data_IF_671216852077
#
_entry.id   IF_671216852077
#
_cell.length_a   1.000
_cell.length_b   1.000
_cell.length_c   1.000
_cell.angle_alpha   90.00
_cell.angle_beta   90.00
_cell.angle_gamma   90.00
#
_symmetry.space_group_name_H-M   'P 1'
#
loop_
_entity.id
_entity.type
_entity.pdbx_description
1 polymer ?
#
# COMPACT_ATOMS: atom_id res chain seq x y z
N UNK A 1 -3.71 -0.06 -8.46
CA UNK A 1 -2.79 -0.73 -7.35
C UNK A 1 -2.75 -2.23 -7.82
N UNK A 2 -1.45 -2.70 -7.39
CA UNK A 2 -0.67 -3.53 -8.04
C UNK A 2 -0.50 -4.73 -7.07
N UNK A 3 -1.48 -6.13 -7.36
CA UNK A 3 -1.81 -7.42 -7.21
C UNK A 3 -1.05 -8.43 -7.58
N UNK A 4 0.08 -8.96 -6.70
CA UNK A 4 0.58 -10.49 -7.13
C UNK A 4 -0.61 -11.81 -7.28
N UNK A 5 -0.55 -11.79 -8.18
CA UNK A 5 -1.26 -13.08 -8.35
C UNK A 5 0.13 -14.53 -8.64
N UNK A 6 -0.02 -14.75 -7.42
CA UNK A 6 0.99 -16.51 -7.06
C UNK A 6 -0.40 -17.47 -7.29
N UNK A 7 -0.55 -18.11 -8.29
CA UNK A 7 -1.86 -19.07 -8.72
C UNK A 7 -1.60 -19.46 -10.15
N UNK A 8 -1.99 -20.63 -10.50
CA UNK A 8 -1.71 -21.22 -11.13
C UNK A 8 -2.38 -20.47 -12.69
N UNK A 9 -1.67 -20.43 -13.64
CA UNK A 9 -1.97 -19.59 -15.48
C UNK A 9 -3.18 -19.14 -15.52
N UNK A 10 -4.22 -20.44 -15.29
CA UNK A 10 -6.04 -20.44 -15.79
C UNK A 10 -6.31 -19.52 -15.03
N UNK A 11 -6.27 -19.48 -13.24
CA UNK A 11 -6.75 -18.69 -12.58
C UNK A 11 -6.78 -16.67 -12.49
N UNK A 12 -5.41 -16.62 -13.20
CA UNK A 12 -5.29 -15.36 -13.15
C UNK A 12 -5.81 -14.26 -14.47
N UNK A 13 -6.45 -15.36 -15.43
CA UNK A 13 -7.53 -14.96 -16.32
C UNK A 13 -8.63 -14.21 -15.51
N UNK A 14 -9.39 -15.30 -14.49
CA UNK A 14 -10.43 -15.49 -14.11
C UNK A 14 -10.44 -13.82 -12.99
N UNK A 15 -9.12 -13.85 -12.63
CA UNK A 15 -8.82 -12.95 -11.90
C UNK A 15 -9.14 -12.09 -13.06
N UNK A 16 -8.31 -11.13 -13.60
CA UNK A 16 -8.13 -10.10 -14.67
C UNK A 16 -9.56 -9.76 -14.97
N UNK A 17 -10.39 -11.04 -15.65
CA UNK A 17 -12.04 -10.46 -15.84
C UNK A 17 -12.61 -9.71 -14.77
N UNK A 18 -12.44 -10.38 -13.50
CA UNK A 18 -13.51 -9.69 -12.49
C UNK A 18 -13.09 -8.47 -11.77
N UNK A 19 -11.45 -7.98 -11.95
CA UNK A 19 -10.95 -7.01 -11.87
C UNK A 19 -10.98 -5.71 -12.55
N UNK A 20 -10.79 -5.85 -13.81
CA UNK A 20 -11.53 -4.84 -14.79
C UNK A 20 -10.13 -3.79 -15.30
N UNK A 21 -10.16 -2.75 -15.14
CA UNK A 21 -8.88 -2.08 -15.15
C UNK A 21 -8.54 -1.69 -13.40
N UNK A 22 -9.00 -2.04 -12.06
CA UNK A 22 -9.11 -1.23 -10.46
C UNK A 22 -7.75 -1.89 -10.06
N UNK A 23 -7.53 -3.07 -10.90
CA UNK A 23 -6.28 -3.99 -10.80
C UNK A 23 -5.10 -4.40 -11.36
N UNK A 24 -4.09 -4.17 -11.25
CA UNK A 24 -2.93 -4.54 -11.96
C UNK A 24 -2.37 -5.56 -11.49
N UNK A 25 -2.48 -6.88 -12.33
CA UNK A 25 -1.75 -8.35 -12.18
C UNK A 25 -0.73 -8.70 -12.24
N UNK A 26 0.20 -8.89 -10.95
CA UNK A 26 1.46 -9.16 -11.59
C UNK A 26 1.60 -11.04 -11.53
N UNK A 27 1.55 -11.55 -12.36
CA UNK A 27 2.09 -13.12 -11.98
C UNK A 27 3.21 -13.49 -11.64
N UNK A 28 3.18 -14.87 -10.67
CA UNK A 28 4.38 -15.36 -10.78
C UNK A 28 4.33 -17.12 -10.60
N UNK A 29 5.17 -17.38 -11.13
CA UNK A 29 5.42 -18.36 -11.38
C UNK A 29 5.96 -19.45 -10.25
N UNK A 30 5.56 -19.62 -9.04
CA UNK A 30 6.43 -20.40 -7.81
C UNK A 30 6.68 -19.38 -6.41
N UNK A 31 7.20 -19.70 -5.64
CA UNK A 31 7.57 -18.94 -4.47
C UNK A 31 8.22 -17.81 -4.48
N UNK A 32 9.67 -18.42 -5.08
CA UNK A 32 10.94 -17.60 -5.16
C UNK A 32 10.36 -16.34 -6.01
N UNK A 33 9.23 -16.68 -7.22
CA UNK A 33 9.47 -15.53 -7.98
C UNK A 33 8.70 -14.81 -7.20
N UNK A 34 7.38 -15.15 -6.41
CA UNK A 34 6.20 -14.56 -5.74
C UNK A 34 6.45 -13.34 -4.46
N UNK A 35 8.06 -13.91 -3.93
CA UNK A 35 8.66 -13.41 -2.84
C UNK A 35 9.76 -12.40 -3.76
N UNK A 36 10.02 -12.07 -4.96
CA UNK A 36 11.22 -11.06 -4.80
C UNK A 36 10.29 -10.21 -5.89
N UNK A 37 8.58 -10.59 -6.56
CA UNK A 37 7.77 -9.32 -6.63
C UNK A 37 7.37 -8.63 -5.91
N UNK A 38 7.64 -9.41 -4.88
CA UNK A 38 6.61 -8.09 -3.51
C UNK A 38 8.24 -7.56 -3.33
N UNK A 39 9.12 -7.95 -3.09
CA UNK A 39 10.34 -7.24 -3.14
C UNK A 39 11.12 -5.82 -3.51
N UNK A 40 10.59 -6.75 -5.03
CA UNK A 40 10.60 -5.22 -6.02
C UNK A 40 9.86 -4.49 -6.66
N UNK A 41 8.43 -4.72 -6.21
CA UNK A 41 7.56 -4.02 -6.55
C UNK A 41 6.48 -4.09 -5.55
N UNK A 42 5.75 -2.68 -5.60
CA UNK A 42 4.95 -2.19 -4.49
C UNK A 42 3.69 -2.41 -4.42
N UNK A 43 3.38 -4.19 -4.62
CA UNK A 43 2.68 -5.17 -4.45
C UNK A 43 1.83 -4.54 -2.93
N UNK A 44 0.60 -4.40 -3.02
CA UNK A 44 -0.43 -4.10 -2.24
C UNK A 44 -1.53 -5.05 -1.60
N UNK A 45 -1.66 -6.18 -2.36
CA UNK A 45 -2.43 -7.43 -2.17
C UNK A 45 -1.86 -8.64 -2.93
N UNK A 46 -2.03 -9.48 -2.05
CA UNK A 46 -1.60 -10.97 -2.64
C UNK A 46 -2.60 -12.20 -2.97
N UNK A 47 -3.06 -12.31 -3.73
CA UNK A 47 -3.87 -13.42 -4.16
C UNK A 47 -3.00 -14.88 -4.51
N UNK A 48 -3.10 -15.85 -3.92
CA UNK A 48 -2.42 -17.34 -3.89
C UNK A 48 -2.87 -18.74 -3.93
N UNK A 49 -2.58 -19.28 -4.57
CA UNK A 49 -2.69 -20.64 -4.66
C UNK A 49 -1.27 -21.79 -3.52
N UNK A 50 -2.48 -22.23 -2.65
CA UNK A 50 -1.23 -23.37 -1.66
C UNK A 50 -0.93 -24.25 -2.74
N UNK A 51 -1.62 -24.76 -3.68
CA UNK A 51 -1.05 -25.73 -4.45
C UNK A 51 -0.29 -25.47 -6.15
N UNK A 52 0.54 -23.77 -6.14
CA UNK A 52 1.29 -23.18 -7.01
C UNK A 52 1.98 -24.14 -7.42
N UNK A 53 3.10 -24.66 -6.93
CA UNK A 53 3.99 -25.49 -7.11
C UNK A 53 3.71 -27.06 -7.10
N UNK A 54 2.67 -27.64 -7.41
CA UNK A 54 2.01 -29.35 -7.04
C UNK A 54 1.19 -29.75 -5.97
N UNK A 55 1.18 -30.21 -5.37
CA UNK A 55 0.37 -30.76 -4.24
C UNK A 55 0.36 -29.38 -3.38
N UNK A 56 -0.97 -29.41 -2.35
CA UNK A 56 -1.31 -28.27 -1.33
C UNK A 56 -0.41 -27.97 -0.47
N UNK A 57 0.41 -26.73 0.01
CA UNK A 57 1.44 -26.57 0.73
C UNK A 57 1.72 -25.40 1.30
N UNK A 58 1.45 -25.24 2.87
CA UNK A 58 1.36 -23.90 3.13
C UNK A 58 2.57 -23.13 3.55
N UNK A 59 3.53 -24.02 3.27
CA UNK A 59 5.04 -23.39 3.43
C UNK A 59 5.77 -21.64 3.19
N UNK A 60 5.00 -21.77 1.09
CA UNK A 60 5.46 -20.55 1.06
C UNK A 60 4.64 -19.55 1.22
N UNK A 61 3.63 -19.51 1.72
CA UNK A 61 2.74 -18.72 1.82
C UNK A 61 3.19 -17.95 3.52
N UNK A 62 3.66 -19.30 4.30
CA UNK A 62 3.74 -18.86 5.90
C UNK A 62 4.88 -18.08 5.62
N UNK A 63 6.05 -18.07 4.70
CA UNK A 63 6.90 -17.82 4.64
C UNK A 63 6.64 -16.23 3.83
N UNK A 64 5.91 -16.18 3.62
CA UNK A 64 5.36 -14.61 2.81
C UNK A 64 4.73 -14.00 4.10
N UNK A 65 3.68 -14.38 4.72
CA UNK A 65 3.48 -13.79 5.97
C UNK A 65 4.31 -13.60 7.03
N UNK A 66 5.51 -14.46 6.95
CA UNK A 66 6.91 -14.07 7.81
C UNK A 66 6.94 -12.71 7.46
N UNK A 67 7.59 -12.84 6.57
CA UNK A 67 8.48 -11.59 5.37
C UNK A 67 7.29 -10.20 5.34
N UNK A 68 6.38 -10.68 5.22
CA UNK A 68 5.31 -9.54 4.85
C UNK A 68 4.36 -9.13 5.76
N UNK A 69 4.49 -9.49 7.13
CA UNK A 69 2.80 -10.04 8.08
C UNK A 69 1.76 -8.61 7.70
N UNK A 70 2.31 -7.39 6.98
CA UNK A 70 1.11 -6.41 6.55
C UNK A 70 0.55 -6.56 5.10
N UNK A 71 0.85 -7.19 4.70
CA UNK A 71 0.22 -7.79 2.79
C UNK A 71 -0.73 -8.13 3.60
N UNK A 72 -1.99 -7.66 2.95
CA UNK A 72 -3.58 -8.61 2.52
C UNK A 72 -3.26 -9.79 2.08
N UNK A 73 -3.51 -10.45 2.36
CA UNK A 73 -3.54 -11.82 1.44
C UNK A 73 -5.32 -12.84 1.22
N UNK A 74 -5.30 -13.02 0.02
CA UNK A 74 -6.41 -13.75 -0.34
C UNK A 74 -6.10 -15.33 -1.14
N UNK A 75 -6.25 -16.71 -0.23
CA UNK A 75 -6.23 -17.56 -0.94
C UNK A 75 -7.14 -18.12 -2.32
N UNK A 76 -6.87 -18.28 -3.09
CA UNK A 76 -7.52 -18.74 -4.33
C UNK A 76 -7.25 -20.05 -4.81
N UNK A 77 -8.39 -21.47 -4.41
CA UNK A 77 -7.48 -22.79 -4.94
C UNK A 77 -8.75 -23.38 -4.60
N UNK A 78 -8.50 -24.65 -5.16
CA UNK A 78 -9.55 -25.92 -5.69
C UNK A 78 -9.75 -26.45 -3.84
N UNK A 79 -10.71 -26.85 -3.93
CA UNK A 79 -11.28 -28.05 -2.44
C UNK A 79 -10.69 -29.44 -2.46
N UNK A 80 -10.08 -30.09 -2.01
CA UNK A 80 -10.10 -31.14 -1.98
C UNK A 80 -9.32 -31.84 -0.66
N UNK A 81 -9.85 -33.10 0.11
CA UNK A 81 -9.49 -33.75 1.38
C UNK A 81 -7.60 -32.88 1.74
N UNK A 82 -6.97 -32.85 1.10
CA UNK A 82 -5.27 -32.78 1.28
C UNK A 82 -5.46 -30.91 1.11
N UNK A 83 -6.26 -30.25 1.60
CA UNK A 83 -6.37 -28.87 1.68
C UNK A 83 -6.51 -28.61 2.71
N UNK A 84 -7.89 -29.26 3.31
CA UNK A 84 -8.62 -29.09 4.60
C UNK A 84 -7.08 -28.79 6.42
N UNK A 85 -5.80 -29.26 6.73
CA UNK A 85 -5.26 -29.40 6.88
C UNK A 85 -4.07 -28.09 6.83
N UNK A 86 -4.31 -28.00 5.26
CA UNK A 86 -3.27 -26.60 4.87
C UNK A 86 -4.01 -25.51 5.07
N UNK A 87 -5.23 -24.84 5.14
CA UNK A 87 -6.46 -24.06 4.90
C UNK A 87 -6.32 -23.83 6.80
N UNK A 88 -6.34 -24.94 7.55
CA UNK A 88 -6.34 -24.70 9.27
C UNK A 88 -4.92 -24.43 9.57
N UNK A 89 -3.80 -24.61 8.84
CA UNK A 89 -2.50 -24.32 9.36
C UNK A 89 -2.39 -22.43 9.02
N UNK A 90 -3.25 -22.28 7.46
CA UNK A 90 -3.13 -20.72 7.12
C UNK A 90 -3.68 -20.38 8.03
N UNK A 91 -4.91 -20.35 8.47
CA UNK A 91 -6.23 -19.64 9.41
C UNK A 91 -5.18 -19.23 10.35
N UNK A 92 -4.33 -20.33 11.16
CA UNK A 92 -3.86 -19.86 12.26
C UNK A 92 -2.45 -18.56 12.21
N UNK A 93 -2.08 -18.19 10.61
CA UNK A 93 -1.15 -17.47 9.94
C UNK A 93 -1.78 -16.03 9.72
N UNK A 94 -2.99 -15.68 10.35
CA UNK A 94 -3.19 -14.68 9.84
C UNK A 94 -4.47 -14.59 8.84
N UNK A 95 -4.39 -15.64 7.62
CA UNK A 95 -4.93 -15.84 6.17
C UNK A 95 -6.47 -16.12 6.76
N UNK A 96 -7.65 -15.25 6.26
CA UNK A 96 -8.55 -15.11 6.37
C UNK A 96 -10.14 -15.27 5.57
N UNK A 97 -9.26 -14.81 4.21
CA UNK A 97 -10.08 -15.05 3.45
C UNK A 97 -9.55 -16.18 1.74
N UNK A 98 -10.77 -16.81 1.95
CA UNK A 98 -10.47 -17.75 0.88
C UNK A 98 -11.97 -17.91 -0.14
N UNK A 99 -11.07 -18.18 -1.42
CA UNK A 99 -11.97 -18.18 -2.51
C UNK A 99 -11.73 -20.10 -3.22
N UNK A 100 -12.87 -20.32 -3.39
CA UNK A 100 -13.07 -22.09 -3.68
C UNK A 100 -13.58 -21.46 -5.47
N UNK A 101 -12.09 -22.11 -5.95
CA UNK A 101 -12.19 -22.40 -7.16
C UNK A 101 -13.56 -23.04 -8.01
N UNK A 102 -14.27 -22.49 -8.70
CA UNK A 102 -15.64 -23.14 -9.63
C UNK A 102 -16.93 -23.24 -8.25
N UNK A 103 -16.30 -22.36 -7.18
CA UNK A 103 -17.57 -22.18 -5.90
C UNK A 103 -17.83 -20.70 -5.71
N UNK A 104 -16.78 -19.93 -4.95
CA UNK A 104 -16.90 -18.76 -4.87
C UNK A 104 -16.52 -18.09 -6.01
N UNK A 105 -15.66 -18.21 -7.07
CA UNK A 105 -15.29 -17.72 -8.11
C UNK A 105 -16.27 -17.23 -9.57
N UNK A 106 -17.17 -16.80 -9.36
CA UNK A 106 -17.94 -15.55 -9.64
C UNK A 106 -17.60 -14.14 -9.82
N UNK A 107 -17.10 -14.00 -11.35
CA UNK A 107 -16.45 -12.55 -11.49
C UNK A 107 -17.23 -11.23 -10.79
N UNK A 108 -18.07 -11.13 -9.80
CA UNK A 108 -18.98 -10.00 -9.04
C UNK A 108 -18.25 -10.38 -7.52
N UNK A 109 -18.29 -11.37 -6.96
CA UNK A 109 -18.19 -12.21 -6.11
C UNK A 109 -16.59 -12.15 -5.58
N UNK A 110 -15.49 -12.22 -6.82
CA UNK A 110 -14.11 -12.25 -6.92
C UNK A 110 -13.87 -11.07 -6.67
N UNK A 111 -14.37 -10.03 -7.33
CA UNK A 111 -14.43 -8.28 -7.61
C UNK A 111 -14.55 -7.77 -6.12
N UNK A 112 -15.80 -8.36 -5.68
CA UNK A 112 -15.81 -7.76 -4.07
C UNK A 112 -15.51 -7.70 -2.95
N UNK A 113 -14.86 -9.50 -3.15
CA UNK A 113 -13.56 -9.41 -2.53
C UNK A 113 -12.56 -9.28 -2.43
N UNK A 114 -11.54 -9.03 -3.61
CA UNK A 114 -10.58 -8.33 -3.77
C UNK A 114 -10.59 -6.83 -3.44
N UNK A 115 -11.62 -6.05 -3.37
CA UNK A 115 -11.71 -4.58 -2.97
C UNK A 115 -12.31 -4.70 -1.92
N UNK A 116 -12.52 -5.67 -0.78
CA UNK A 116 -12.75 -5.61 0.40
C UNK A 116 -11.28 -6.18 1.27
N UNK A 117 -10.78 -7.30 0.64
CA UNK A 117 -8.83 -7.30 1.10
C UNK A 117 -8.28 -6.31 0.64
N UNK A 118 -8.53 -5.60 -0.40
CA UNK A 118 -7.83 -4.31 -0.67
C UNK A 118 -7.96 -2.91 0.13
N UNK A 119 -9.14 -2.60 1.25
CA UNK A 119 -8.99 -2.52 1.70
C UNK A 119 -7.93 -2.00 3.09
N UNK A 120 -7.78 -3.20 3.31
CA UNK A 120 -6.35 -3.24 4.17
C UNK A 120 -4.98 -3.00 3.72
N UNK A 121 -4.88 -2.73 1.95
CA UNK A 121 -3.86 -2.20 1.67
C UNK A 121 -3.02 -0.98 2.22
N UNK A 122 -2.03 -0.64 2.38
CA UNK A 122 -1.13 0.71 2.71
C UNK A 122 -1.86 1.96 2.20
N UNK A 123 -2.01 1.77 0.62
CA UNK A 123 -2.74 2.98 -0.26
C UNK A 123 -3.57 3.56 0.64
N UNK A 124 -4.53 2.25 0.89
CA UNK A 124 -6.36 2.49 0.61
C UNK A 124 -6.46 2.88 2.09
N UNK A 125 -5.49 2.25 2.95
CA UNK A 125 -5.32 2.71 5.00
C UNK A 125 -4.83 4.30 4.85
N UNK A 126 -3.95 4.42 3.68
CA UNK A 126 -3.45 6.40 4.09
C UNK A 126 -4.89 7.08 3.33
N UNK A 127 -5.32 6.63 2.20
CA UNK A 127 -6.43 7.62 1.91
C UNK A 127 -7.47 7.42 3.10
N UNK A 128 -7.81 6.59 3.33
CA UNK A 128 -8.91 6.62 4.16
C UNK A 128 -8.47 7.77 5.53
N UNK A 129 -7.39 7.60 5.80
CA UNK A 129 -6.94 8.40 7.06
C UNK A 129 -6.66 9.71 6.49
N UNK A 130 -6.88 10.11 5.92
CA UNK A 130 -6.62 11.67 5.01
C UNK A 130 -7.94 12.30 4.65
N UNK A 131 -9.05 11.52 4.27
CA UNK A 131 -10.17 11.97 3.24
C UNK A 131 -10.68 13.08 3.91
N UNK A 132 -10.73 12.96 5.23
CA UNK A 132 -11.23 14.17 5.94
C UNK A 132 -10.22 15.58 5.58
N UNK A 133 -8.86 15.22 5.64
CA UNK A 133 -8.34 17.03 5.24
C UNK A 133 -8.59 17.17 3.74
N UNK A 134 -8.99 16.43 2.66
CA UNK A 134 -9.09 16.49 1.36
C UNK A 134 -10.85 17.34 1.22
N UNK A 135 -11.30 17.21 2.22
CA UNK A 135 -12.78 17.54 2.07
C UNK A 135 -13.25 18.59 1.06
N UNK A 136 -11.88 20.15 1.48
CA UNK A 136 -12.23 21.03 0.94
C UNK A 136 -11.19 21.79 -0.79
N UNK A 137 -10.93 20.17 -1.33
CA UNK A 137 -9.96 20.08 -2.11
C UNK A 137 -11.46 19.87 -3.71
N UNK A 138 -11.05 20.47 -4.87
CA UNK A 138 -11.47 19.79 -5.98
C UNK A 138 -10.83 18.92 -6.14
N UNK A 139 -12.59 18.08 -6.76
CA UNK A 139 -12.47 16.65 -7.41
C UNK A 139 -11.27 16.28 -7.95
N UNK A 140 -10.77 16.77 -9.01
CA UNK A 140 -9.87 16.48 -9.77
C UNK A 140 -8.30 16.26 -8.46
N UNK A 141 -8.03 17.57 -7.98
CA UNK A 141 -7.00 17.59 -7.15
C UNK A 141 -6.66 16.34 -6.28
N UNK A 142 -7.97 16.22 -5.63
CA UNK A 142 -8.05 14.89 -4.48
C UNK A 142 -8.42 13.63 -5.11
N UNK A 143 -8.39 13.29 -6.45
CA UNK A 143 -8.25 12.39 -7.32
C UNK A 143 -6.64 11.83 -7.34
N UNK A 144 -5.76 13.20 -7.77
CA UNK A 144 -4.66 13.28 -7.72
C UNK A 144 -4.08 12.89 -6.90
N UNK A 145 -4.10 13.46 -5.59
CA UNK A 145 -3.52 12.79 -4.64
C UNK A 145 -3.44 11.15 -4.39
N UNK A 146 -4.96 10.78 -4.56
CA UNK A 146 -5.03 9.63 -3.95
C UNK A 146 -4.74 8.56 -4.88
N UNK A 147 -4.54 8.82 -6.24
CA UNK A 147 -3.77 8.14 -7.51
C UNK A 147 -2.50 7.63 -7.46
N UNK A 148 -1.39 8.99 -6.99
CA UNK A 148 -0.37 9.10 -6.32
C UNK A 148 -0.09 8.15 -4.92
N UNK A 149 -1.11 8.39 -3.86
CA UNK A 149 -0.73 7.15 -3.12
C UNK A 149 -1.06 6.11 -3.40
N UNK A 150 -1.88 5.55 -4.73
CA UNK A 150 -2.07 3.88 -4.96
C UNK A 150 -1.14 3.88 -6.60
N UNK A 151 -0.13 4.42 -6.37
CA UNK A 151 1.12 4.31 -6.85
C UNK A 151 2.73 5.18 -6.39
N UNK A 152 2.83 4.15 -5.06
CA UNK A 152 4.17 4.90 -4.76
C UNK A 152 4.76 4.91 -5.39
N UNK A 153 5.43 4.21 -6.42
CA UNK A 153 7.03 4.36 -7.05
C UNK A 153 6.75 5.42 -8.29
N UNK A 154 5.45 6.13 -8.41
CA UNK A 154 5.47 6.94 -8.87
C UNK A 154 6.68 8.17 -8.67
N UNK A 155 6.17 9.72 -9.48
CA UNK A 155 7.67 10.33 -9.16
C UNK A 155 6.14 11.15 -8.20
N UNK A 156 6.79 11.69 -7.25
CA UNK A 156 5.99 12.84 -6.12
C UNK A 156 6.89 14.03 -6.37
N UNK A 157 6.39 14.52 -7.28
CA UNK A 157 6.72 16.45 -7.78
C UNK A 157 5.13 17.00 -7.56
N UNK A 158 5.13 18.41 -6.72
CA UNK A 158 4.13 19.02 -6.59
C UNK A 158 3.99 19.52 -8.76
N UNK A 159 4.93 19.34 -9.42
CA UNK A 159 4.84 19.31 -11.05
C UNK A 159 3.76 18.24 -11.25
N UNK A 160 4.06 16.89 -11.29
CA UNK A 160 3.39 16.02 -11.08
C UNK A 160 2.03 15.62 -10.63
N UNK A 161 1.90 15.86 -9.58
CA UNK A 161 0.46 15.95 -9.26
C UNK A 161 -0.45 17.09 -9.46
N UNK A 162 -0.11 18.64 -9.85
CA UNK A 162 -0.50 19.43 -11.16
C UNK A 162 -1.20 18.80 -12.50
N UNK A 163 -0.46 18.44 -13.04
CA UNK A 163 -0.08 18.25 -14.38
C UNK A 163 -1.83 16.70 -13.91
N UNK A 164 -1.63 16.09 -13.20
CA UNK A 164 -2.76 14.94 -12.96
C UNK A 164 -3.91 15.85 -12.68
N UNK A 165 -4.06 16.83 -11.74
CA UNK A 165 -5.33 17.46 -11.74
C UNK A 165 -5.60 17.98 -12.42
N UNK A 166 -4.81 18.48 -13.69
CA UNK A 166 -5.77 19.33 -14.92
C UNK A 166 -5.05 20.78 -14.46
N UNK A 167 -4.33 21.41 -13.28
CA UNK A 167 -4.13 22.96 -13.20
C UNK A 167 -2.44 23.10 -12.98
N UNK A 168 -2.24 24.19 -13.14
CA UNK A 168 -0.70 24.65 -13.13
C UNK A 168 -0.55 24.63 -11.78
N UNK A 169 0.96 24.93 -11.38
CA UNK A 169 1.67 24.39 -9.62
C UNK A 169 0.75 25.35 -9.02
N UNK A 170 0.71 26.70 -9.89
CA UNK A 170 0.04 28.04 -8.37
C UNK A 170 -1.01 27.94 -8.10
N UNK A 171 -1.74 27.53 -8.52
CA UNK A 171 -3.09 27.05 -8.77
C UNK A 171 -3.42 25.45 -7.40
N UNK A 172 -2.39 25.01 -7.92
CA UNK A 172 -2.37 23.45 -6.78
C UNK A 172 -1.54 24.06 -5.35
N UNK A 173 -0.75 24.61 -5.35
CA UNK A 173 -0.62 25.86 -3.83
C UNK A 173 -1.46 25.95 -3.58
N UNK A 174 -2.36 27.07 -4.20
CA UNK A 174 -3.39 28.28 -3.53
C UNK A 174 -4.08 27.16 -3.61
N UNK A 175 -4.64 26.08 -3.34
CA UNK A 175 -5.86 24.98 -2.60
C UNK A 175 -5.29 25.13 -1.71
N UNK A 176 -3.81 24.34 -1.29
CA UNK A 176 -3.25 23.72 0.25
C UNK A 176 -3.34 24.91 0.89
N UNK A 177 -2.94 26.16 0.73
CA UNK A 177 -3.01 27.24 1.40
C UNK A 177 -4.71 27.74 1.87
N UNK A 178 -5.40 27.69 1.15
CA UNK A 178 -7.12 27.55 1.06
C UNK A 178 -7.45 26.73 2.09
N UNK A 179 -6.98 25.51 2.36
CA UNK A 179 -7.44 24.59 3.03
C UNK A 179 -6.91 24.59 4.33
N UNK A 180 -5.96 25.69 4.55
CA UNK A 180 -4.42 25.81 5.72
C UNK A 180 -3.55 24.25 6.08
N UNK A 181 -3.70 23.79 4.65
CA UNK A 181 -2.43 22.51 4.88
C UNK A 181 -1.15 23.48 4.46
N UNK A 182 -0.17 22.00 4.90
CA UNK A 182 1.16 22.44 4.24
C UNK A 182 1.52 22.50 3.11
N UNK A 183 2.35 23.14 2.11
CA UNK A 183 2.92 23.08 1.02
C UNK A 183 2.83 21.92 0.29
N UNK A 184 2.01 21.76 -0.92
CA UNK A 184 2.35 19.78 -1.42
C UNK A 184 3.21 19.64 -1.85
N UNK A 185 4.57 19.69 -1.39
CA UNK A 185 5.80 19.45 -1.10
C UNK A 185 5.84 18.51 -0.32
N UNK A 186 5.81 19.10 0.90
CA UNK A 186 5.39 18.77 2.32
C UNK A 186 4.35 17.75 2.66
N UNK A 187 3.34 18.08 2.07
CA UNK A 187 2.19 16.82 2.08
C UNK A 187 2.84 15.52 1.61
N UNK A 188 3.13 15.90 0.23
CA UNK A 188 3.69 14.67 -0.68
C UNK A 188 4.95 13.81 0.04
N UNK A 189 6.07 14.64 0.77
CA UNK A 189 7.19 13.83 1.56
C UNK A 189 6.67 13.24 3.15
N UNK A 190 5.39 13.85 3.91
CA UNK A 190 4.93 13.16 4.64
C UNK A 190 4.53 11.86 4.05
N UNK A 191 3.85 12.35 3.13
CA UNK A 191 2.85 10.74 3.05
C UNK A 191 3.46 9.51 2.75
N UNK A 192 4.36 9.52 1.46
CA UNK A 192 5.53 8.64 1.12
C UNK A 192 6.24 8.13 2.18
N UNK A 193 6.55 8.98 3.28
CA UNK A 193 7.44 8.56 4.21
C UNK A 193 6.32 7.86 5.46
N UNK A 194 4.99 7.86 5.88
CA UNK A 194 4.23 6.99 6.46
C UNK A 194 4.26 6.24 5.73
N UNK A 195 3.64 5.88 4.26
CA UNK A 195 4.15 4.60 3.49
C UNK A 195 5.26 3.77 3.73
N UNK A 196 6.39 4.72 3.93
CA UNK A 196 7.83 4.10 4.12
C UNK A 196 7.60 3.30 5.28
N UNK A 197 7.10 3.57 6.67
CA UNK A 197 7.51 3.39 7.82
C UNK A 197 6.05 2.09 7.78
N UNK A 198 4.93 1.99 7.09
CA UNK A 198 4.16 0.43 6.93
C UNK A 198 5.31 -0.12 5.91
N UNK A 199 5.76 -0.57 5.39
CA UNK A 199 6.70 -1.22 4.77
C UNK A 199 8.27 -1.75 5.39
N UNK A 200 8.16 -0.49 6.34
CA UNK A 200 9.45 -0.86 7.01
C UNK A 200 9.15 -1.78 8.43
N UNK A 201 7.94 -2.20 8.89
CA UNK A 201 7.21 -2.81 9.87
C UNK A 201 7.45 -4.35 8.84
N UNK A 202 7.38 -4.45 7.67
CA UNK A 202 7.91 -6.08 7.21
C UNK A 202 8.74 -6.65 7.17
N UNK A 203 9.56 -7.77 7.82
CA UNK A 203 11.21 -8.28 8.44
C UNK A 203 11.37 -8.50 6.91
N UNK A 204 10.88 -8.43 5.99
CA UNK A 204 11.36 -8.76 4.34
C UNK A 204 11.72 -7.59 3.43
N UNK A 205 11.83 -6.55 4.34
CA UNK A 205 12.21 -5.17 3.47
C UNK A 205 13.48 -4.97 4.22
N UNK A 206 14.74 -4.87 3.28
CA UNK A 206 15.48 -3.95 3.86
C UNK A 206 15.30 -2.44 4.11
N UNK A 207 16.00 -1.28 4.46
CA UNK A 207 16.02 0.34 4.51
C UNK A 207 16.13 0.62 2.76
N UNK A 208 17.51 0.34 2.00
CA UNK A 208 17.07 -0.17 1.00
C UNK A 208 16.08 -0.27 -0.27
N UNK A 209 15.27 -1.60 0.34
CA UNK A 209 14.54 -2.06 -0.66
C UNK A 209 13.37 -0.90 -0.57
N UNK A 210 13.00 -0.56 0.40
CA UNK A 210 11.73 0.65 0.72
C UNK A 210 11.81 1.58 0.27
N UNK A 211 13.59 2.52 -0.07
CA UNK A 211 13.43 3.25 -0.53
C UNK A 211 13.48 3.36 -2.11
N UNK A 212 13.99 2.36 -2.72
CA UNK A 212 14.24 1.99 -4.30
C UNK A 212 12.69 1.77 -4.99
N UNK A 213 11.87 0.77 -3.85
CA UNK A 213 10.23 1.03 -4.20
C UNK A 213 9.30 1.73 -3.86
N UNK A 214 9.49 2.91 -3.14
CA UNK A 214 9.15 3.89 -3.31
C UNK A 214 9.46 5.31 -4.27
N UNK A 215 10.51 4.57 -4.84
CA UNK A 215 10.90 5.63 -6.00
C UNK A 215 12.08 6.47 -6.16
N UNK A 216 12.77 6.53 -4.32
CA UNK A 216 14.27 7.17 -4.03
C UNK A 216 15.34 7.08 -5.22
N UNK A 217 16.27 8.01 -5.73
CA UNK A 217 17.18 7.69 -6.51
C UNK A 217 18.18 7.28 -5.20
N UNK A 218 18.41 8.06 -3.91
CA UNK A 218 19.50 7.30 -3.04
C UNK A 218 18.69 7.31 -1.76
N UNK A 219 19.29 5.91 -1.26
CA UNK A 219 18.79 5.78 0.22
C UNK A 219 19.19 6.94 1.21
N UNK A 220 20.14 7.57 1.26
CA UNK A 220 20.66 8.95 1.82
C UNK A 220 19.40 9.72 2.02
N UNK A 221 18.56 10.60 1.06
CA UNK A 221 17.66 10.99 0.43
C UNK A 221 16.37 10.90 1.24
N UNK A 222 16.09 9.26 1.47
CA UNK A 222 15.11 8.60 2.04
C UNK A 222 15.30 8.89 3.19
N UNK A 223 16.40 8.56 3.82
CA UNK A 223 16.97 8.30 5.44
C UNK A 223 16.60 10.45 5.92
N UNK A 224 17.16 11.10 5.50
CA UNK A 224 17.21 12.48 5.04
C UNK A 224 15.45 13.40 5.72
N UNK A 225 14.90 12.45 4.28
CA UNK A 225 13.27 12.82 4.68
C UNK A 225 12.28 11.97 5.97
N UNK A 226 12.83 10.84 6.21
CA UNK A 226 12.30 10.05 7.26
C UNK A 226 12.72 10.77 9.08
N UNK A 227 14.29 11.54 8.84
CA UNK A 227 14.63 12.13 9.80
C UNK A 227 13.84 13.26 10.30
N UNK A 228 13.42 14.41 9.08
CA UNK A 228 13.07 15.59 9.07
C UNK A 228 11.56 15.27 9.49
N UNK A 229 10.46 14.26 8.70
CA UNK A 229 9.44 13.99 9.16
C UNK A 229 9.20 13.01 10.77
N UNK A 230 9.64 12.12 10.76
CA UNK A 230 9.89 11.50 12.69
C UNK A 230 10.46 11.94 13.48
N UNK A 231 11.74 12.87 13.25
CA UNK A 231 12.81 12.67 13.96
C UNK A 231 14.32 11.73 14.10
N UNK A 232 13.52 10.33 13.46
CA UNK A 232 14.12 9.25 14.00
C UNK A 232 14.98 8.96 12.23
N UNK A 233 15.82 8.15 12.44
CA UNK A 233 16.05 7.12 11.35
C UNK A 233 15.57 6.24 10.78
N UNK A 234 15.43 5.74 9.47
CA UNK A 234 14.84 4.43 9.26
C UNK A 234 14.30 3.43 9.97
N UNK A 235 16.02 2.76 10.83
CA UNK A 235 16.00 1.90 11.42
C UNK A 235 15.54 1.55 12.87
N UNK A 236 15.14 2.71 13.47
CA UNK A 236 14.99 3.35 14.63
C UNK A 236 13.50 3.74 14.39
N UNK A 237 12.72 3.96 13.42
CA UNK A 237 11.51 4.34 12.81
C UNK A 237 10.69 3.12 13.07
N UNK A 238 11.25 1.90 12.52
CA UNK A 238 10.88 0.58 12.26
C UNK A 238 10.28 0.14 13.61
N UNK A 239 11.05 0.52 14.72
CA UNK A 239 11.43 -0.35 15.89
C UNK A 239 10.22 0.48 17.00
N UNK A 240 10.71 2.13 16.85
CA UNK A 240 9.58 3.13 17.66
C UNK A 240 8.68 3.28 17.52
N UNK A 241 8.13 3.16 17.05
CA UNK A 241 6.62 3.74 16.41
C UNK A 241 5.93 2.92 15.92
N UNK A 242 4.30 2.73 16.41
CA UNK A 242 3.74 1.63 15.78
C UNK A 242 3.36 2.82 14.71
N UNK A 243 2.04 1.84 13.72
CA UNK A 243 2.11 2.71 12.30
C UNK A 243 0.38 3.62 12.21
N UNK A 244 -0.15 3.02 13.64
CA UNK A 244 -1.50 3.87 14.22
C UNK A 244 -0.81 5.25 14.92
N UNK A 245 0.36 5.04 15.68
CA UNK A 245 1.01 6.19 15.90
C UNK A 245 1.95 7.05 15.35
N UNK A 246 3.10 6.44 14.51
CA UNK A 246 3.32 7.17 13.05
C UNK A 246 2.33 8.03 12.41
N UNK A 247 1.19 7.63 12.43
CA UNK A 247 0.02 8.31 11.37
C UNK A 247 -0.28 9.39 12.46
N UNK A 248 -1.00 9.37 13.17
CA UNK A 248 -1.23 10.74 14.58
C UNK A 248 -0.17 11.39 14.63
N UNK A 249 1.02 11.02 14.55
CA UNK A 249 2.32 12.34 14.49
C UNK A 249 2.53 13.04 13.54
N UNK A 250 2.02 12.42 12.37
CA UNK A 250 2.28 13.14 11.11
C UNK A 250 0.94 14.07 10.76
N UNK A 251 -0.27 13.47 11.01
CA UNK A 251 -1.52 14.17 11.16
C UNK A 251 -1.32 15.77 12.83
N UNK A 252 -1.05 15.45 13.54
CA UNK A 252 -0.47 16.37 14.49
C UNK A 252 0.44 17.88 13.98
N UNK A 253 1.48 16.92 13.56
CA UNK A 253 2.14 17.70 13.20
C UNK A 253 2.40 18.57 11.75
N UNK A 254 1.49 18.12 11.03
CA UNK A 254 1.06 18.68 9.65
C UNK A 254 0.02 18.77 9.19
N UNK A 255 -0.76 18.31 9.94
CA UNK A 255 -2.36 17.80 9.48
C UNK A 255 -3.30 19.13 10.50
N UNK A 256 -2.75 18.90 11.59
CA UNK A 256 -3.28 20.10 12.81
C UNK A 256 -3.65 21.32 12.40
N UNK A 257 -4.84 22.31 11.87
CA UNK A 257 -5.30 23.26 11.82
C UNK A 257 -4.49 24.33 13.24
N UNK A 258 -3.69 24.48 13.43
CA UNK A 258 -3.06 25.13 14.48
C UNK A 258 -3.70 26.71 14.10
N UNK A 259 -4.62 27.34 15.09
CA UNK A 259 -5.04 28.79 14.50
C UNK A 259 -3.63 29.27 15.07
N UNK A 260 -3.72 30.37 13.25
CA UNK A 260 -2.20 31.52 12.94
C UNK A 260 -2.58 32.03 14.71
N UNK A 261 -1.45 31.94 15.69
CA UNK A 261 -1.41 32.90 16.77
C UNK A 261 -0.42 33.84 16.13
N UNK A 262 -1.06 35.40 15.64
CA UNK A 262 -0.90 36.54 15.50
C UNK A 262 -0.32 36.49 16.49
N UNK A 263 1.43 36.51 16.91
CA UNK A 263 2.07 37.33 17.48
C UNK A 263 1.96 39.06 17.08
N UNK A 264 1.25 39.59 18.09
CA UNK A 264 1.17 41.23 18.15
C UNK A 264 2.47 41.61 18.42
N UNK A 265 3.47 42.02 17.74
CA UNK A 265 4.68 42.60 17.63
C UNK A 265 4.55 43.76 18.70
N UNK A 266 5.25 43.74 20.05
CA UNK A 266 5.17 45.37 20.94
C UNK A 266 5.97 45.48 20.88
#
# INVERSE_FOLDING_TARGET
MLVLAAVRPVLVGRLRHAAGCRFQFLPAQGWDAAIQAVLRQPVELAVVDPALEGPPRAHGIERMRVLFPSLPVILYTATGPEMAPVLLRLGRCGVREVIVEGHDDHPRRLADVLVSEAAHAVSRRLIEAISDLLEGFPGELRWAIETILREPASTHTVKALAQRAGMDRRTCVRWFAKANLPPPSTMLTALRVIYAHRLLQDPGYTVEDVATKLGYAQTRSFAQNVKEVFGLTPAQLRVSLSPEEALEMVRERYFSRKPLVLVKVS
#
